data_IF_685021145851
#
_entry.id   IF_685021145851
#
_cell.length_a   1.000
_cell.length_b   1.000
_cell.length_c   1.000
_cell.angle_alpha   90.00
_cell.angle_beta   90.00
_cell.angle_gamma   90.00
#
_symmetry.space_group_name_H-M   'P 1'
#
loop_
_entity.id
_entity.type
_entity.pdbx_description
1 polymer ?
#
# COMPACT_ATOMS: atom_id res chain seq x y z
N UNK A 1 5.92 -2.70 12.99
CA UNK A 1 5.86 -2.32 11.98
C UNK A 1 4.08 -1.04 11.83
N UNK A 2 4.08 -0.61 12.58
CA UNK A 2 2.71 0.18 11.92
C UNK A 2 2.61 1.13 10.75
N UNK A 3 1.41 1.35 10.77
CA UNK A 3 1.50 2.66 9.74
C UNK A 3 2.29 3.59 9.63
N UNK A 4 2.13 4.00 11.22
CA UNK A 4 3.37 5.35 10.82
C UNK A 4 5.04 5.11 11.03
N UNK A 5 5.00 3.89 11.84
CA UNK A 5 6.81 3.34 11.58
C UNK A 5 6.96 3.18 9.81
N UNK A 6 5.65 2.81 8.88
CA UNK A 6 5.87 2.52 7.78
C UNK A 6 6.12 3.97 7.03
N UNK A 7 5.55 5.30 6.89
CA UNK A 7 5.57 6.20 6.53
C UNK A 7 6.71 7.00 7.37
N UNK A 8 7.64 6.47 8.27
CA UNK A 8 8.63 6.88 8.72
C UNK A 8 10.21 6.71 7.94
N UNK A 9 9.14 5.19 7.94
CA UNK A 9 10.63 4.53 6.63
C UNK A 9 10.76 4.93 5.45
N UNK A 10 9.59 4.75 4.74
CA UNK A 10 9.62 5.54 3.42
C UNK A 10 10.01 6.80 3.29
N UNK A 11 9.64 7.67 3.93
CA UNK A 11 9.85 8.95 3.97
C UNK A 11 11.72 9.30 4.13
N UNK A 12 12.42 8.16 5.06
CA UNK A 12 13.67 8.26 5.21
C UNK A 12 14.68 7.83 4.21
N UNK A 13 13.72 6.49 3.42
CA UNK A 13 14.35 5.69 2.42
C UNK A 13 14.10 6.77 0.83
N UNK A 14 13.48 7.21 0.70
CA UNK A 14 13.10 7.56 -0.18
C UNK A 14 13.32 9.83 -0.36
N UNK A 15 13.81 9.98 0.88
CA UNK A 15 13.45 11.15 1.05
C UNK A 15 12.92 12.27 0.69
N UNK A 16 11.83 11.97 1.11
CA UNK A 16 10.17 12.71 1.01
C UNK A 16 9.92 13.01 2.73
N UNK A 17 9.64 14.49 2.03
CA UNK A 17 8.37 14.87 3.51
C UNK A 17 7.76 14.07 4.21
N UNK A 18 7.42 14.52 5.39
CA UNK A 18 6.27 13.45 5.82
C UNK A 18 5.20 13.07 5.57
N UNK A 19 4.77 14.77 5.13
CA UNK A 19 3.49 14.43 4.16
C UNK A 19 3.24 13.92 3.19
N UNK A 20 4.47 14.08 2.34
CA UNK A 20 4.62 13.37 0.92
C UNK A 20 4.11 11.94 0.86
N UNK A 21 5.38 11.48 1.97
CA UNK A 21 5.47 9.69 2.80
C UNK A 21 4.02 9.43 3.04
N UNK A 22 3.16 10.08 3.68
CA UNK A 22 2.01 9.53 4.17
C UNK A 22 0.88 9.83 2.87
N UNK A 23 0.83 10.70 2.21
CA UNK A 23 -0.18 10.83 1.04
C UNK A 23 0.63 8.85 0.11
N UNK A 24 1.72 8.90 -0.57
CA UNK A 24 1.73 7.64 -1.06
C UNK A 24 1.45 6.83 -0.25
N UNK A 25 1.88 6.32 1.05
CA UNK A 25 1.57 5.12 1.29
C UNK A 25 -0.08 4.56 1.73
N UNK A 26 -0.88 6.05 2.11
CA UNK A 26 -2.20 6.10 1.72
C UNK A 26 -3.02 5.60 0.52
N UNK A 27 -2.09 6.56 -0.55
CA UNK A 27 -2.41 6.02 -2.15
C UNK A 27 -1.99 4.55 -2.64
N UNK A 28 -1.30 4.12 -1.98
CA UNK A 28 -0.94 2.40 -2.11
C UNK A 28 -2.03 1.88 -1.64
N UNK A 29 -2.16 1.97 -0.38
CA UNK A 29 -3.03 1.34 0.36
C UNK A 29 -4.52 1.37 -0.43
N UNK A 30 -4.81 2.29 -0.32
CA UNK A 30 -6.43 3.01 -1.35
C UNK A 30 -6.74 2.18 -2.35
N UNK A 31 -5.72 2.24 -3.41
CA UNK A 31 -5.46 2.02 -4.62
C UNK A 31 -5.94 0.35 -4.72
N UNK A 32 -5.12 -0.36 -3.96
CA UNK A 32 -4.86 -1.54 -3.48
C UNK A 32 -6.54 -2.46 -2.72
N UNK A 33 -6.95 -1.56 -1.69
CA UNK A 33 -7.88 -1.66 -1.20
C UNK A 33 -9.24 -1.62 -2.34
N UNK A 34 -9.76 -0.59 -3.32
CA UNK A 34 -9.92 -0.18 -3.73
C UNK A 34 -10.14 -1.70 -4.99
N UNK A 35 -9.34 -1.94 -5.74
CA UNK A 35 -9.04 -2.82 -6.77
C UNK A 35 -9.84 -3.90 -6.30
N UNK A 36 -9.20 -4.73 -4.72
CA UNK A 36 -9.61 -5.50 -4.23
C UNK A 36 -11.10 -5.92 -4.24
N UNK A 37 -11.91 -4.56 -3.86
CA UNK A 37 -13.25 -4.46 -3.60
C UNK A 37 -14.07 -4.88 -4.48
N UNK A 38 -13.11 -4.69 -6.01
CA UNK A 38 -13.91 -4.43 -7.39
C UNK A 38 -13.85 -5.93 -7.74
N UNK A 39 -13.29 -6.93 -6.94
CA UNK A 39 -13.09 -8.37 -7.37
C UNK A 39 -11.96 -8.42 -8.36
N UNK A 40 -10.70 -7.30 -8.38
CA UNK A 40 -9.52 -7.55 -9.01
C UNK A 40 -8.69 -7.95 -8.55
N UNK A 41 -7.67 -8.12 -9.30
CA UNK A 41 -6.37 -8.60 -8.48
C UNK A 41 -5.15 -7.25 -8.37
N UNK A 42 -4.55 -7.34 -7.58
CA UNK A 42 -2.97 -6.24 -7.92
C UNK A 42 -2.12 -6.90 -7.86
N UNK A 43 -1.11 -7.13 -8.97
CA UNK A 43 0.06 -7.99 -9.40
C UNK A 43 1.20 -6.52 -9.08
N UNK A 44 2.28 -6.54 -7.65
CA UNK A 44 3.67 -6.25 -7.48
C UNK A 44 4.62 -6.90 -8.29
N UNK A 45 5.44 -7.07 -9.26
CA UNK A 45 6.29 -7.93 -9.62
C UNK A 45 7.08 -7.22 -8.56
N UNK A 46 8.21 -8.56 -7.90
CA UNK A 46 9.08 -8.96 -6.83
C UNK A 46 8.80 -8.50 -5.35
N UNK A 47 7.20 -8.51 -5.17
CA UNK A 47 6.87 -8.07 -3.68
C UNK A 47 5.78 -9.00 -3.58
N UNK A 48 4.25 -9.17 -4.50
CA UNK A 48 3.70 -10.48 -4.56
C UNK A 48 2.51 -10.02 -5.20
N UNK A 49 1.58 -10.66 -5.04
CA UNK A 49 -0.44 -10.68 -5.40
C UNK A 49 -0.80 -10.45 -4.72
N UNK A 50 -1.48 -9.61 -4.44
CA UNK A 50 -3.05 -9.20 -4.04
C UNK A 50 -4.47 -9.71 -4.55
N UNK A 51 -4.98 -10.67 -3.93
CA UNK A 51 -6.34 -10.51 -4.62
C UNK A 51 -7.37 -10.61 -3.04
N UNK A 52 -8.61 -10.50 -3.70
CA UNK A 52 -9.45 -10.95 -2.89
C UNK A 52 -10.22 -12.96 -3.25
N UNK A 53 -10.90 -13.67 -1.21
CA UNK A 53 -11.14 -14.78 -2.05
C UNK A 53 -12.41 -14.89 -0.90
N UNK A 54 -13.30 -15.69 -1.48
CA UNK A 54 -14.80 -15.82 -0.83
C UNK A 54 -14.53 -16.77 0.32
N UNK A 55 -14.82 -16.63 1.41
CA UNK A 55 -14.79 -17.61 2.22
C UNK A 55 -15.84 -17.70 2.56
N UNK A 56 -16.30 -19.69 2.76
CA UNK A 56 -17.23 -20.25 2.86
C UNK A 56 -17.93 -20.61 4.25
#
# INVERSE_FOLDING_TARGET
>A
VNKNDLIAAVAASAGLSKTDATQAVEGVFNTISGTLSDGGEVRLVGFGTFSVSTRK
#
